data_IF_889835871038
#
_entry.id   IF_889835871038
#
_cell.length_a   1.000
_cell.length_b   1.000
_cell.length_c   1.000
_cell.angle_alpha   90.00
_cell.angle_beta   90.00
_cell.angle_gamma   90.00
#
_symmetry.space_group_name_H-M   'P 1'
#
loop_
_entity.id
_entity.type
_entity.pdbx_description
1 polymer ?
#
# COMPACT_ATOMS: atom_id res chain seq x y z
N UNK A 1 -6.46 -14.74 18.75
CA UNK A 1 -7.08 -13.42 17.99
C UNK A 1 -6.91 -12.03 17.86
N UNK A 2 -6.01 -11.52 17.81
CA UNK A 2 -5.52 -9.84 17.92
C UNK A 2 -6.77 -9.21 16.87
N UNK A 3 -7.99 -8.89 16.97
CA UNK A 3 -8.34 -7.97 15.73
C UNK A 3 -7.82 -7.23 15.22
N UNK A 4 -7.90 -6.84 14.01
CA UNK A 4 -7.21 -6.42 12.64
C UNK A 4 -7.02 -4.96 13.39
N UNK A 5 -6.46 -4.60 13.90
CA UNK A 5 -6.19 -3.32 14.05
C UNK A 5 -5.88 -2.03 12.82
N UNK A 6 -5.81 -2.76 11.29
CA UNK A 6 -4.86 -2.15 11.05
C UNK A 6 -5.30 -1.56 9.11
N UNK A 7 -6.91 -2.46 9.36
CA UNK A 7 -7.46 -2.07 7.96
C UNK A 7 -8.18 -0.11 7.70
N UNK A 8 -7.27 -0.07 8.66
CA UNK A 8 -7.96 1.85 8.75
C UNK A 8 -6.45 2.36 8.12
N UNK A 9 -5.58 1.89 8.60
CA UNK A 9 -4.08 2.91 8.19
C UNK A 9 -3.71 2.43 6.75
N UNK A 10 -4.21 1.68 5.78
CA UNK A 10 -3.62 0.89 4.67
C UNK A 10 -4.45 1.97 3.61
N UNK A 11 -5.62 2.79 3.87
CA UNK A 11 -5.91 3.97 3.45
C UNK A 11 -5.81 4.98 3.12
N UNK A 12 -5.25 4.98 4.08
CA UNK A 12 -4.44 6.75 4.88
C UNK A 12 -3.25 6.93 3.85
N UNK A 13 -2.09 6.00 3.27
CA UNK A 13 -1.13 6.35 2.63
C UNK A 13 -1.84 6.15 1.10
N UNK A 14 -2.74 5.29 0.62
CA UNK A 14 -3.13 5.75 -0.69
C UNK A 14 -3.93 6.93 -0.96
N UNK A 15 -4.59 7.22 0.39
CA UNK A 15 -5.39 8.55 -0.28
C UNK A 15 -4.17 9.83 0.17
N UNK A 16 -3.15 9.94 0.53
CA UNK A 16 -2.19 11.03 0.89
C UNK A 16 -1.45 11.02 -0.97
N UNK A 17 -1.22 9.94 -1.45
CA UNK A 17 -0.81 9.82 -2.05
C UNK A 17 -1.90 10.14 -3.85
N UNK A 18 -3.10 10.14 -3.68
CA UNK A 18 -4.12 10.44 -4.45
C UNK A 18 -4.55 12.06 -4.30
N UNK A 19 -4.10 12.59 -3.03
CA UNK A 19 -4.34 14.06 -2.50
C UNK A 19 -2.91 15.15 -3.06
N UNK A 20 -2.19 14.25 -3.79
CA UNK A 20 -0.61 14.89 -4.38
C UNK A 20 -1.40 15.16 -5.90
N UNK A 21 -2.36 15.20 -6.66
CA UNK A 21 -2.89 15.52 -7.50
C UNK A 21 -3.23 16.61 -7.26
N UNK A 22 -4.13 17.00 -6.11
CA UNK A 22 -5.00 18.43 -6.24
C UNK A 22 -3.57 19.44 -5.44
N UNK A 23 -2.12 19.31 -5.21
CA UNK A 23 -1.59 20.04 -4.20
C UNK A 23 -1.27 21.51 -4.81
N UNK A 24 -1.69 20.95 -6.03
CA UNK A 24 -0.49 22.55 -6.64
C UNK A 24 0.78 21.82 -7.38
N UNK A 25 1.09 21.19 -6.64
CA UNK A 25 2.72 20.67 -7.03
C UNK A 25 2.67 20.06 -8.41
N UNK A 26 4.18 20.41 -8.62
CA UNK A 26 4.19 19.55 -10.16
C UNK A 26 4.24 18.23 -10.11
N UNK A 27 3.74 16.94 -11.21
CA UNK A 27 3.20 16.16 -11.00
C UNK A 27 4.65 15.27 -11.07
N UNK A 28 5.53 15.58 -11.42
CA UNK A 28 6.97 14.90 -10.92
C UNK A 28 7.53 14.98 -9.48
N UNK A 29 6.88 15.87 -9.40
CA UNK A 29 7.61 16.29 -8.15
C UNK A 29 6.79 15.50 -7.08
N UNK A 30 5.46 15.52 -7.24
CA UNK A 30 4.49 14.45 -6.19
C UNK A 30 5.12 13.14 -6.27
N UNK A 31 5.13 12.24 -7.77
CA UNK A 31 5.82 11.22 -7.77
C UNK A 31 6.91 10.62 -6.94
N UNK A 32 8.01 12.12 -7.04
CA UNK A 32 9.42 11.51 -6.90
C UNK A 32 9.09 11.33 -4.78
N UNK A 33 8.11 12.46 -4.36
CA UNK A 33 8.12 11.97 -3.22
C UNK A 33 7.67 10.50 -2.98
N UNK A 34 6.75 10.37 -3.43
CA UNK A 34 5.82 8.81 -3.15
C UNK A 34 6.89 7.58 -3.15
N UNK A 35 7.76 7.83 -4.55
CA UNK A 35 8.60 6.99 -4.92
C UNK A 35 9.69 7.08 -3.55
N UNK A 36 9.98 8.14 -2.84
CA UNK A 36 11.00 8.17 -2.01
C UNK A 36 10.21 7.74 -0.35
N UNK A 37 8.72 7.64 0.00
CA UNK A 37 8.10 7.09 0.71
C UNK A 37 7.96 5.47 0.49
N UNK A 38 7.59 5.51 -0.55
CA UNK A 38 7.74 3.93 -0.73
C UNK A 38 8.94 3.13 -0.63
N UNK A 39 10.10 3.50 -0.65
CA UNK A 39 11.60 3.15 -0.45
C UNK A 39 11.77 3.55 1.42
N UNK A 40 11.55 4.57 1.80
CA UNK A 40 11.31 4.27 3.18
C UNK A 40 10.87 3.38 3.70
N UNK A 41 9.36 3.01 3.39
CA UNK A 41 8.52 1.92 3.63
C UNK A 41 9.07 0.29 3.57
N UNK A 42 9.64 -0.06 2.10
CA UNK A 42 10.33 -1.16 1.92
C UNK A 42 11.21 -1.41 3.08
N UNK A 43 12.24 -0.33 3.51
CA UNK A 43 13.42 -0.37 4.01
C UNK A 43 13.12 -1.01 5.74
N UNK A 44 11.52 -0.10 5.86
CA UNK A 44 11.19 -0.42 7.42
C UNK A 44 10.50 -2.31 7.13
N UNK A 45 10.09 -2.52 6.69
CA UNK A 45 9.81 -3.61 6.15
C UNK A 45 10.77 -4.52 6.03
N UNK A 46 11.55 -4.52 5.07
CA UNK A 46 12.83 -4.88 5.39
C UNK A 46 13.46 -5.80 6.77
N UNK A 47 13.85 -4.41 7.18
CA UNK A 47 14.12 -4.62 8.79
C UNK A 47 13.67 -5.35 10.00
N UNK A 48 12.42 -5.10 9.79
CA UNK A 48 11.30 -6.33 10.67
C UNK A 48 11.53 -7.39 10.05
N UNK A 49 11.49 -8.04 9.16
CA UNK A 49 12.17 -8.93 8.13
C UNK A 49 13.33 -9.84 9.02
N UNK A 50 14.38 -8.72 8.74
CA UNK A 50 15.93 -9.21 9.04
C UNK A 50 15.98 -9.52 10.72
N UNK A 51 15.31 -8.60 11.59
CA UNK A 51 15.71 -8.85 12.74
C UNK A 51 14.48 -9.73 13.47
N UNK A 52 13.16 -10.14 12.79
CA UNK A 52 12.40 -10.69 13.68
C UNK A 52 12.86 -12.05 13.05
N UNK A 53 12.58 -12.34 11.66
CA UNK A 53 12.79 -13.60 11.08
C UNK A 53 13.90 -14.34 10.48
N UNK A 54 14.89 -13.16 10.25
CA UNK A 54 16.43 -13.79 10.29
C UNK A 54 17.75 -13.59 11.21
N UNK A 55 17.22 -13.30 12.32
CA UNK A 55 17.68 -12.83 13.79
C UNK A 55 18.88 -11.67 13.64
N UNK A 56 18.83 -10.73 13.35
CA UNK A 56 19.70 -10.06 12.68
C UNK A 56 19.28 -9.06 14.57
N UNK A 57 21.20 -8.91 15.14
CA UNK A 57 21.35 -8.32 15.99
C UNK A 57 21.09 -7.06 15.37
N UNK A 58 21.66 -6.09 16.96
CA UNK A 58 21.55 -4.61 16.33
C UNK A 58 23.01 -4.18 16.25
N UNK A 59 24.18 -4.68 16.04
CA UNK A 59 25.31 -4.22 15.79
C UNK A 59 25.28 -4.90 13.97
N UNK A 60 24.59 -5.97 13.63
CA UNK A 60 24.45 -6.05 12.09
C UNK A 60 23.03 -5.13 11.80
N UNK A 61 22.13 -4.78 12.48
CA UNK A 61 21.37 -3.83 11.90
C UNK A 61 21.84 -1.94 11.69
N UNK A 62 22.86 -1.86 12.92
CA UNK A 62 23.45 -0.70 12.58
C UNK A 62 24.81 -0.46 11.35
N UNK A 63 25.39 -1.35 11.18
CA UNK A 63 26.16 -1.48 10.02
C UNK A 63 25.35 -1.28 8.59
N UNK A 64 23.79 -2.04 8.40
CA UNK A 64 23.27 -2.47 7.39
C UNK A 64 22.58 -1.11 7.91
N UNK A 65 21.74 -0.46 8.82
CA UNK A 65 20.57 0.97 8.36
C UNK A 65 21.14 1.84 8.60
N UNK A 66 21.92 1.99 9.14
CA UNK A 66 23.00 3.03 10.06
C UNK A 66 23.03 3.12 11.17
N UNK A 67 24.34 4.21 11.48
CA UNK A 67 24.64 4.22 12.85
C UNK A 67 23.13 4.99 13.46
N UNK A 68 22.89 5.22 15.02
CA UNK A 68 22.04 5.59 15.46
C UNK A 68 20.73 4.91 15.43
N UNK A 69 20.28 4.30 14.66
CA UNK A 69 19.26 3.02 15.06
C UNK A 69 18.25 2.10 15.59
N UNK A 70 19.38 2.65 16.86
CA UNK A 70 18.71 1.48 18.37
C UNK A 70 17.45 1.89 18.79
N UNK A 71 16.99 2.52 18.52
CA UNK A 71 15.68 3.11 18.67
C UNK A 71 14.76 2.58 17.41
N UNK A 72 14.42 2.35 16.12
CA UNK A 72 14.18 1.47 15.40
C UNK A 72 14.28 -0.17 15.80
N UNK A 73 15.32 -0.11 15.56
CA UNK A 73 16.03 -1.82 16.03
C UNK A 73 14.80 -2.75 17.34
N UNK A 74 14.64 -1.62 18.42
CA UNK A 74 14.16 -1.64 19.70
C UNK A 74 12.50 -1.84 19.21
N UNK A 75 11.86 -1.03 18.44
CA UNK A 75 10.66 -0.97 18.07
C UNK A 75 10.17 -2.42 17.57
N UNK A 76 11.17 -2.14 16.52
CA UNK A 76 10.80 -3.42 15.59
C UNK A 76 10.84 -4.91 16.06
N UNK A 77 12.19 -5.25 17.02
CA UNK A 77 12.03 -6.13 17.76
C UNK A 77 10.99 -6.46 18.97
N UNK A 78 10.37 -5.36 19.91
CA UNK A 78 9.54 -5.84 20.64
C UNK A 78 8.23 -5.82 19.59
N UNK A 79 7.64 -5.36 18.77
CA UNK A 79 6.33 -5.39 17.92
C UNK A 79 6.78 -5.87 16.59
N UNK A 80 6.87 -7.46 16.56
CA UNK A 80 6.99 -7.86 15.62
C UNK A 80 6.19 -7.52 14.56
N UNK A 81 6.36 -7.20 13.07
CA UNK A 81 5.05 -6.25 11.89
C UNK A 81 3.81 -5.28 12.45
N UNK A 82 4.30 -4.58 12.90
CA UNK A 82 3.73 -3.81 14.10
C UNK A 82 3.24 -2.48 12.58
N UNK A 83 4.55 -2.07 11.48
CA UNK A 83 4.60 -1.45 10.46
C UNK A 83 3.77 -1.80 9.02
N UNK A 84 3.54 -3.40 9.25
CA UNK A 84 3.30 -4.40 8.00
C UNK A 84 1.85 -3.49 7.09
N UNK A 85 1.04 -3.63 8.15
CA UNK A 85 -0.28 -2.99 7.48
C UNK A 85 -0.44 -1.84 6.66
N UNK A 86 0.14 -0.74 7.75
CA UNK A 86 0.81 0.52 6.80
C UNK A 86 1.52 0.33 5.11
N UNK A 87 2.26 -0.19 5.54
CA UNK A 87 2.87 -0.15 4.03
C UNK A 87 2.45 -1.11 2.83
N UNK A 88 2.49 -2.63 3.57
CA UNK A 88 1.57 -3.75 2.74
C UNK A 88 0.75 -3.51 2.36
N UNK A 89 -0.20 -2.59 2.91
CA UNK A 89 -1.85 -2.21 2.99
C UNK A 89 -1.96 -1.55 1.40
N UNK A 90 -0.92 -0.43 1.30
CA UNK A 90 -1.06 0.48 0.41
C UNK A 90 -0.58 -0.49 -1.06
N UNK A 91 0.71 -1.12 -0.75
CA UNK A 91 1.09 -2.11 -1.81
C UNK A 91 -0.14 -3.26 -2.48
N UNK A 92 -0.95 -3.34 -1.50
CA UNK A 92 -2.32 -4.08 -1.35
C UNK A 92 -3.26 -3.54 -2.43
N UNK A 93 -3.96 -1.97 -2.14
CA UNK A 93 -4.96 -1.06 -3.23
C UNK A 93 -4.02 -0.86 -3.73
N UNK A 94 -2.78 -0.53 -4.21
CA UNK A 94 -2.16 0.03 -5.75
C UNK A 94 -1.99 -1.19 -6.65
N UNK A 95 -2.34 -2.35 -6.11
CA UNK A 95 -1.87 -3.60 -7.40
C UNK A 95 -3.70 -4.15 -7.77
N UNK A 96 -4.80 -3.93 -6.58
CA UNK A 96 -6.00 -3.77 -6.79
C UNK A 96 -6.33 -2.78 -8.16
N UNK A 97 -5.95 -1.91 -7.58
CA UNK A 97 -5.91 -0.64 -8.60
C UNK A 97 -5.01 -1.11 -10.20
N UNK A 98 -4.47 -1.40 -10.27
CA UNK A 98 -3.25 -2.01 -11.26
C UNK A 98 -4.46 -3.09 -12.02
N UNK A 99 -4.68 -3.36 -11.43
CA UNK A 99 -5.49 -4.82 -12.07
C UNK A 99 -6.57 -4.18 -12.51
N UNK A 100 -7.45 -3.20 -11.91
CA UNK A 100 -8.18 -2.87 -12.24
C UNK A 100 -8.28 -1.75 -13.28
N UNK A 101 -7.03 -1.00 -13.42
CA UNK A 101 -6.83 -0.14 -14.79
C UNK A 101 -6.67 -0.86 -16.07
N UNK A 102 -5.77 -2.47 -15.96
CA UNK A 102 -5.30 -3.26 -17.02
C UNK A 102 -6.65 -3.57 -17.52
N UNK A 103 -7.75 -4.30 -16.91
CA UNK A 103 -8.64 -4.93 -17.20
C UNK A 103 -9.84 -3.69 -18.14
N UNK A 104 -9.64 -2.63 -17.23
CA UNK A 104 -10.83 -1.87 -17.48
C UNK A 104 -10.63 -0.82 -18.50
N UNK A 105 -9.01 -0.56 -18.80
CA UNK A 105 -8.56 0.22 -19.71
C UNK A 105 -9.25 1.62 -19.72
N UNK A 106 -9.49 2.31 -21.14
CA UNK A 106 -10.62 3.34 -20.91
C UNK A 106 -11.66 3.52 -20.53
N UNK A 107 -12.27 2.84 -19.76
CA UNK A 107 -13.46 2.51 -18.59
C UNK A 107 -13.22 2.43 -17.16
N UNK A 108 -11.85 2.70 -16.87
CA UNK A 108 -11.35 2.93 -15.87
C UNK A 108 -11.80 4.12 -15.52
N UNK A 109 -12.81 4.25 -13.69
CA UNK A 109 -12.92 5.52 -13.56
C UNK A 109 -11.87 5.50 -12.03
N UNK A 110 -11.74 6.57 -11.63
CA UNK A 110 -11.06 6.53 -10.30
C UNK A 110 -12.27 6.81 -9.36
N UNK A 111 -13.26 7.44 -9.53
CA UNK A 111 -14.39 7.60 -8.20
C UNK A 111 -15.08 6.13 -8.58
N UNK A 112 -14.93 5.29 -9.17
CA UNK A 112 -15.99 4.11 -8.95
C UNK A 112 -14.83 3.24 -8.43
N UNK A 113 -13.54 3.17 -8.49
CA UNK A 113 -12.77 2.19 -7.77
C UNK A 113 -12.60 2.72 -6.30
N UNK A 114 -12.88 3.96 -6.13
CA UNK A 114 -12.89 4.48 -5.08
C UNK A 114 -14.05 4.01 -3.65
N UNK A 115 -15.11 4.47 -4.60
CA UNK A 115 -16.43 3.67 -4.18
C UNK A 115 -16.41 2.27 -4.01
N UNK A 116 -16.04 1.41 -4.80
CA UNK A 116 -16.03 -0.03 -5.04
C UNK A 116 -15.04 -0.13 -3.50
N UNK A 117 -14.06 0.60 -3.12
CA UNK A 117 -12.62 0.13 -2.43
C UNK A 117 -13.29 0.76 -0.96
N UNK A 118 -14.02 1.26 -0.71
CA UNK A 118 -14.41 2.13 0.86
C UNK A 118 -15.87 1.50 0.74
N UNK A 119 -16.41 0.59 -0.19
CA UNK A 119 -17.71 0.41 0.11
C UNK A 119 -18.58 -0.41 1.18
N UNK A 120 -17.37 -1.14 1.41
CA UNK A 120 -17.21 -2.17 2.72
C UNK A 120 -16.97 -2.13 4.31
N UNK A 121 -16.16 -0.52 4.62
CA UNK A 121 -15.66 0.05 5.37
C UNK A 121 -14.24 -0.52 5.88
N UNK A 122 -13.78 -0.75 6.57
CA UNK A 122 -12.68 -1.34 7.35
C UNK A 122 -13.13 -2.85 7.52
N UNK A 123 -12.94 -3.30 6.60
CA UNK A 123 -12.86 -4.97 6.16
C UNK A 123 -11.57 -5.89 5.89
N UNK A 124 -11.64 -7.05 5.86
CA UNK A 124 -9.95 -7.98 5.67
C UNK A 124 -10.00 -7.60 4.30
N UNK A 125 -8.92 -7.63 3.92
CA UNK A 125 -8.94 -7.32 1.78
C UNK A 125 -8.90 -8.17 1.13
N UNK A 126 -9.69 -9.55 1.68
CA UNK A 126 -10.18 -11.02 0.81
C UNK A 126 -11.38 -10.00 0.71
N UNK A 127 -12.46 -9.22 1.22
CA UNK A 127 -13.86 -8.41 1.13
C UNK A 127 -13.19 -7.33 0.10
N UNK A 128 -12.25 -6.39 0.83
CA UNK A 128 -11.76 -5.74 -0.33
C UNK A 128 -11.81 -6.36 -1.68
N UNK A 129 -10.70 -7.08 -1.85
CA UNK A 129 -10.86 -7.72 -2.96
C UNK A 129 -11.65 -8.10 -3.76
N UNK A 130 -13.02 -8.72 -3.46
CA UNK A 130 -14.28 -9.21 -4.03
C UNK A 130 -14.52 -7.87 -4.34
N UNK A 131 -14.64 -6.88 -3.79
CA UNK A 131 -15.36 -5.52 -4.17
C UNK A 131 -14.72 -4.77 -5.59
N UNK A 132 -14.16 -5.15 -5.30
CA UNK A 132 -13.04 -4.70 -6.83
C UNK A 132 -12.98 -5.24 -7.90
N UNK A 133 -13.40 -6.55 -7.93
CA UNK A 133 -13.58 -7.57 -9.09
C UNK A 133 -15.20 -7.60 -9.31
N UNK A 134 -15.66 -7.39 -8.24
CA UNK A 134 -17.41 -7.04 -8.82
C UNK A 134 -17.20 -5.49 -9.42
N UNK A 135 -16.40 -4.12 -9.26
CA UNK A 135 -16.78 -3.39 -9.56
C UNK A 135 -16.32 -3.69 -11.33
N UNK A 136 -14.88 -4.74 -11.33
CA UNK A 136 -14.38 -4.76 -12.84
C UNK A 136 -15.30 -5.32 -13.51
N UNK A 137 -16.15 -6.33 -13.05
CA UNK A 137 -16.94 -7.60 -13.64
C UNK A 137 -18.39 -6.98 -14.29
N UNK A 138 -18.55 -5.86 -13.23
CA UNK A 138 -20.10 -5.37 -13.59
C UNK A 138 -19.71 -3.63 -14.38
N UNK A 139 -18.69 -3.34 -14.73
CA UNK A 139 -17.88 -2.48 -15.79
C UNK A 139 -18.62 -2.75 -17.27
N UNK A 140 -19.08 -1.51 -18.13
CA UNK A 140 -19.72 -2.08 -19.30
C UNK A 140 -18.37 -2.49 -20.33
N UNK A 141 -18.05 -3.35 -21.12
CA UNK A 141 -17.19 -3.89 -21.66
C UNK A 141 -17.44 -3.12 -23.21
N UNK A 142 -16.22 -2.52 -23.21
CA UNK A 142 -15.92 -2.06 -25.25
C UNK A 142 -15.59 -3.28 -25.67
N UNK A 143 -15.89 -4.37 -26.47
CA UNK A 143 -15.70 -5.19 -27.25
C UNK A 143 -14.65 -4.37 -28.61
N UNK A 144 -14.07 -4.02 -28.72
CA UNK A 144 -12.94 -3.94 -29.59
C UNK A 144 -13.13 -4.91 -31.25
N UNK A 145 -14.18 -4.33 -31.71
CA UNK A 145 -13.82 -4.96 -33.33
C UNK A 145 -12.76 -4.77 -33.72
N UNK A 146 -12.12 -5.94 -33.88
CA UNK A 146 -11.01 -5.93 -34.97
C UNK A 146 -11.36 -5.53 -36.79
N UNK A 147 -11.28 -4.20 -36.96
CA UNK A 147 -10.79 -4.00 -37.87
C UNK A 147 -9.99 -4.14 -39.03
#
# INVERSE_FOLDING_TARGET
MKECRDCRDIFQLYAGYQMGEFSGVEPKKVELYQIGDILNYYTILLADIDINYRGMDLTEFEEKYGAGTEEVFNQLAAEPGIFFAYYYGYYQIDALRQKAQEQLQGQFDDVEFNNALLRSGSVNYAIVEKSIDRYIEEAPKKYSYDV
#
